data_IF_892145515208
#
_entry.id   IF_892145515208
#
_cell.length_a   1.000
_cell.length_b   1.000
_cell.length_c   1.000
_cell.angle_alpha   90.00
_cell.angle_beta   90.00
_cell.angle_gamma   90.00
#
_symmetry.space_group_name_H-M   'P 1'
#
loop_
_entity.id
_entity.type
_entity.pdbx_description
1 polymer ?
#
# COMPACT_ATOMS: atom_id res chain seq x y z
N UNK A 1 24.27 11.04 -11.30
CA UNK A 1 24.07 10.59 -9.53
C UNK A 1 22.71 11.33 -9.33
N UNK A 2 21.93 10.72 -8.95
CA UNK A 2 20.70 11.14 -8.06
C UNK A 2 20.22 11.66 -6.62
N UNK A 3 20.89 12.25 -6.48
CA UNK A 3 20.40 12.83 -4.72
C UNK A 3 19.21 12.93 -5.16
N UNK A 4 18.47 12.18 -3.86
CA UNK A 4 18.96 11.78 -3.22
C UNK A 4 18.38 9.69 -3.33
N UNK A 5 19.25 9.00 -2.52
CA UNK A 5 19.22 7.82 -2.76
C UNK A 5 17.47 6.86 -2.80
N UNK A 6 16.60 7.02 -3.98
CA UNK A 6 15.45 6.22 -4.11
C UNK A 6 15.44 4.51 -3.05
N UNK A 7 16.35 3.79 -3.69
CA UNK A 7 16.32 2.88 -3.03
C UNK A 7 16.72 2.77 -1.25
N UNK A 8 17.46 3.79 -0.29
CA UNK A 8 17.75 3.79 0.92
C UNK A 8 16.38 4.36 1.49
N UNK A 9 15.72 5.57 0.57
CA UNK A 9 14.45 6.10 1.13
C UNK A 9 13.56 4.56 1.29
N UNK A 10 12.86 4.25 0.26
CA UNK A 10 12.15 3.18 -0.05
C UNK A 10 12.43 2.18 1.24
N UNK A 11 13.34 1.92 1.22
CA UNK A 11 13.81 0.48 2.45
C UNK A 11 13.54 1.55 4.05
N UNK A 12 13.78 2.93 4.22
CA UNK A 12 13.59 2.93 5.78
C UNK A 12 12.36 3.32 5.90
N UNK A 13 11.77 3.55 4.91
CA UNK A 13 9.82 4.05 4.81
C UNK A 13 9.16 2.58 5.13
N UNK A 14 9.27 1.35 4.27
CA UNK A 14 8.61 -0.29 4.40
C UNK A 14 9.43 -0.75 5.60
N UNK A 15 10.35 -0.84 5.72
CA UNK A 15 10.99 -1.67 6.67
C UNK A 15 10.71 -1.40 8.22
N UNK A 16 10.99 0.73 7.92
CA UNK A 16 10.50 1.51 9.39
C UNK A 16 9.13 1.37 9.75
N UNK A 17 8.15 0.82 8.86
CA UNK A 17 6.71 0.65 9.16
C UNK A 17 6.94 -0.62 9.72
N UNK A 18 7.50 -1.63 8.85
CA UNK A 18 7.05 -2.78 9.92
C UNK A 18 7.94 -3.02 11.05
N UNK A 19 9.21 -2.53 11.26
CA UNK A 19 9.61 -1.85 12.56
C UNK A 19 8.93 -1.40 13.48
N UNK A 20 8.00 -0.70 13.25
CA UNK A 20 7.00 0.34 13.90
C UNK A 20 5.82 -1.08 14.77
N UNK A 21 5.62 -2.02 13.94
CA UNK A 21 4.50 -3.27 13.82
C UNK A 21 5.23 -4.36 15.03
N UNK A 22 6.14 -4.30 14.75
CA UNK A 22 6.87 -5.85 15.65
C UNK A 22 7.08 -5.71 16.80
N UNK A 23 6.77 -7.00 17.18
CA UNK A 23 6.89 -7.17 19.06
C UNK A 23 7.87 -7.60 19.57
N UNK A 24 8.73 -7.76 18.31
CA UNK A 24 9.66 -9.46 19.28
C UNK A 24 11.48 -7.92 18.74
N UNK A 25 12.18 -7.89 19.63
CA UNK A 25 13.34 -7.15 19.87
C UNK A 25 14.40 -7.86 18.37
N UNK A 26 14.07 -9.40 18.29
CA UNK A 26 15.20 -9.57 16.98
C UNK A 26 14.54 -9.60 15.94
N UNK A 27 13.32 -9.43 15.45
CA UNK A 27 12.67 -8.68 14.56
C UNK A 27 13.25 -7.70 14.37
N UNK A 28 12.69 -6.84 15.26
CA UNK A 28 13.29 -4.97 15.06
C UNK A 28 15.32 -4.88 14.78
N UNK A 29 15.88 -5.83 15.23
CA UNK A 29 17.37 -5.97 15.21
C UNK A 29 17.45 -6.35 13.67
N UNK A 30 16.48 -7.45 13.16
CA UNK A 30 16.69 -7.60 11.40
C UNK A 30 16.17 -6.72 10.91
N UNK A 31 14.84 -5.75 11.03
CA UNK A 31 14.63 -4.99 9.90
C UNK A 31 15.71 -3.94 10.07
N UNK A 32 16.23 -3.83 11.21
CA UNK A 32 17.31 -2.66 11.14
C UNK A 32 18.62 -2.98 10.11
N UNK A 33 19.21 -4.48 9.94
CA UNK A 33 20.04 -4.70 9.78
C UNK A 33 19.54 -4.89 7.51
N UNK A 34 18.35 -5.17 7.35
CA UNK A 34 18.29 -5.14 6.26
C UNK A 34 17.93 -3.97 5.71
N UNK A 35 17.58 -2.76 5.92
CA UNK A 35 17.30 -1.54 5.95
C UNK A 35 19.13 -1.02 5.93
N UNK A 36 20.06 -1.70 6.82
CA UNK A 36 21.66 -1.00 6.60
C UNK A 36 22.21 -2.09 5.34
N UNK A 37 21.65 -2.98 5.08
CA UNK A 37 22.40 -4.01 4.10
C UNK A 37 22.14 -3.70 2.09
N UNK A 38 20.50 -2.74 2.60
CA UNK A 38 20.17 -2.42 1.04
C UNK A 38 20.63 -1.23 1.11
N UNK A 39 20.91 0.12 1.91
CA UNK A 39 21.74 0.58 2.14
C UNK A 39 23.12 0.08 0.65
N UNK A 40 24.13 -0.70 2.11
CA UNK A 40 25.15 -0.76 1.33
C UNK A 40 25.32 -1.45 0.16
N UNK A 41 24.08 -1.94 -0.45
CA UNK A 41 24.13 -2.43 -2.00
C UNK A 41 24.69 -1.71 -3.11
N UNK A 42 24.04 0.09 -2.28
CA UNK A 42 24.10 0.55 -3.33
C UNK A 42 25.52 1.83 -3.31
N UNK A 43 26.15 1.42 -2.44
CA UNK A 43 27.73 1.96 -2.24
C UNK A 43 28.32 0.95 -3.34
N UNK A 44 28.15 -0.13 -2.47
CA UNK A 44 28.70 -1.40 -2.96
C UNK A 44 29.15 -1.86 -4.99
N UNK A 45 27.81 -1.36 -5.49
CA UNK A 45 27.67 -1.34 -6.91
C UNK A 45 28.05 -0.18 -7.33
N UNK A 46 28.40 1.36 -6.77
CA UNK A 46 29.45 2.11 -6.95
C UNK A 46 27.92 3.41 -7.73
N UNK A 47 26.99 3.11 -7.63
CA UNK A 47 25.74 4.21 -7.99
C UNK A 47 24.98 5.27 -7.17
N UNK A 48 25.93 5.06 -6.12
CA UNK A 48 25.75 6.29 -4.84
C UNK A 48 26.72 6.46 -4.53
N UNK A 49 26.80 7.56 -3.53
CA UNK A 49 27.91 7.98 -2.39
C UNK A 49 27.46 8.11 -1.25
N UNK A 50 27.76 8.01 -0.15
CA UNK A 50 27.47 7.97 1.48
C UNK A 50 26.06 9.14 1.57
N UNK A 51 26.80 10.24 1.18
CA UNK A 51 25.52 11.59 1.30
C UNK A 51 24.02 11.27 0.62
N UNK A 52 24.48 10.37 -0.71
CA UNK A 52 23.59 10.12 -1.43
C UNK A 52 22.19 9.22 -0.14
N UNK A 53 22.48 8.27 0.18
CA UNK A 53 21.85 7.56 1.58
C UNK A 53 21.31 7.67 2.57
N UNK A 54 22.52 8.87 3.34
CA UNK A 54 22.62 9.69 4.19
C UNK A 54 20.94 10.91 4.23
N UNK A 55 21.08 11.34 2.84
CA UNK A 55 19.88 12.22 2.81
C UNK A 55 18.69 11.38 2.40
N UNK A 56 19.25 10.13 1.45
CA UNK A 56 17.92 9.47 1.19
C UNK A 56 17.20 8.27 2.61
N UNK A 57 17.73 8.37 3.85
CA UNK A 57 17.18 7.53 5.35
C UNK A 57 16.96 9.11 5.62
N UNK A 58 17.00 10.28 5.70
CA UNK A 58 16.65 11.56 6.52
C UNK A 58 15.16 12.09 5.44
N UNK A 59 14.93 11.94 4.67
CA UNK A 59 13.81 11.99 3.59
C UNK A 59 12.65 10.54 4.34
N UNK A 60 13.40 9.82 4.15
CA UNK A 60 11.91 8.51 4.52
C UNK A 60 12.29 8.34 5.34
N UNK A 61 12.83 8.97 6.67
CA UNK A 61 12.43 8.90 8.31
C UNK A 61 11.19 9.57 8.15
N UNK A 62 11.46 10.85 7.97
CA UNK A 62 10.29 11.85 7.49
C UNK A 62 9.07 11.66 7.00
N UNK A 63 9.29 11.06 5.95
CA UNK A 63 7.76 10.12 5.00
C UNK A 63 7.48 9.22 5.93
N UNK A 64 8.29 8.65 7.17
CA UNK A 64 7.41 7.42 7.92
C UNK A 64 7.11 7.89 9.05
N UNK A 65 7.63 9.05 9.43
CA UNK A 65 7.21 9.57 10.72
C UNK A 65 5.38 10.39 10.46
N UNK A 66 5.12 11.15 9.00
CA UNK A 66 4.09 11.34 8.37
C UNK A 66 3.09 10.47 7.57
N UNK A 67 3.62 9.05 7.58
CA UNK A 67 2.54 8.09 7.27
C UNK A 67 2.12 7.56 8.66
N UNK A 68 3.06 7.16 9.26
CA UNK A 68 2.79 6.80 10.71
C UNK A 68 1.60 7.54 11.41
N UNK A 69 1.66 9.03 11.49
CA UNK A 69 0.44 9.77 11.96
C UNK A 69 -0.34 9.57 11.27
N UNK A 70 -0.51 9.93 9.65
CA UNK A 70 -2.05 9.27 8.77
C UNK A 70 -2.67 8.47 9.49
N UNK A 71 -1.66 7.13 9.51
CA UNK A 71 -1.97 5.75 9.96
C UNK A 71 -3.22 5.97 11.10
N UNK A 72 -2.91 6.53 12.38
CA UNK A 72 -3.22 6.45 13.46
C UNK A 72 -4.25 7.35 13.38
N UNK A 73 -3.99 8.93 12.82
CA UNK A 73 -5.63 9.23 12.66
C UNK A 73 -6.91 8.76 11.93
N UNK A 74 -6.40 8.13 10.54
CA UNK A 74 -7.28 7.25 10.07
C UNK A 74 -7.62 6.17 10.85
N UNK A 75 -6.92 5.22 11.68
CA UNK A 75 -7.69 4.15 12.69
C UNK A 75 -8.37 4.77 14.28
N UNK A 76 -8.20 5.73 13.95
CA UNK A 76 -9.30 7.18 15.17
C UNK A 76 -10.36 7.12 14.35
N UNK A 77 -10.41 7.37 13.51
CA UNK A 77 -11.45 8.01 12.78
C UNK A 77 -12.48 6.61 12.14
N UNK A 78 -11.58 5.39 12.10
CA UNK A 78 -12.59 4.05 11.77
C UNK A 78 -12.82 3.80 12.69
N UNK A 79 -12.62 3.64 14.16
CA UNK A 79 -13.26 3.64 15.29
C UNK A 79 -14.33 4.32 15.88
N UNK A 80 -14.15 5.77 15.45
CA UNK A 80 -15.57 6.28 16.08
C UNK A 80 -16.38 6.64 14.70
N UNK A 81 -16.10 5.92 13.79
CA UNK A 81 -17.25 5.66 12.51
C UNK A 81 -17.92 5.20 12.75
N UNK A 82 -17.52 3.49 13.15
CA UNK A 82 -18.11 2.26 13.62
C UNK A 82 -18.96 2.51 14.73
N UNK A 83 -18.80 3.25 15.24
CA UNK A 83 -19.07 3.59 17.04
C UNK A 83 -20.58 4.20 16.40
N UNK A 84 -20.22 5.67 15.45
CA UNK A 84 -21.73 6.58 14.73
C UNK A 84 -22.19 5.24 14.18
N UNK A 85 -21.77 4.85 13.18
CA UNK A 85 -22.54 3.88 11.77
C UNK A 85 -23.76 2.41 12.76
N UNK A 86 -23.02 2.56 14.38
CA UNK A 86 -24.26 1.59 15.19
C UNK A 86 -25.38 2.32 15.25
N UNK A 87 -25.21 4.00 15.52
CA UNK A 87 -26.60 4.95 16.14
C UNK A 87 -27.34 5.09 14.75
N UNK A 88 -26.47 5.35 13.47
CA UNK A 88 -27.35 6.06 12.53
C UNK A 88 -28.54 4.64 11.73
N UNK A 89 -27.66 3.26 11.80
CA UNK A 89 -28.41 2.82 11.33
C UNK A 89 -29.59 1.87 12.07
N UNK A 90 -30.22 2.58 12.84
CA UNK A 90 -31.14 2.59 13.91
C UNK A 90 -31.95 3.89 13.90
N UNK A 91 -31.72 5.02 13.21
CA UNK A 91 -32.28 6.64 13.16
C UNK A 91 -32.76 6.90 12.77
N UNK A 92 -34.01 7.90 12.71
CA UNK A 92 -34.54 8.69 11.77
C UNK A 92 -34.02 9.81 11.83
N UNK A 93 -32.55 9.97 11.14
CA UNK A 93 -32.40 11.80 10.97
C UNK A 93 -33.24 12.94 11.60
N UNK A 94 -33.11 13.13 13.01
CA UNK A 94 -33.85 14.31 13.32
C UNK A 94 -33.51 15.70 13.31
N UNK A 95 -32.36 15.74 12.49
CA UNK A 95 -32.03 17.15 12.71
C UNK A 95 -30.76 17.70 11.52
N UNK A 96 -30.54 18.76 11.14
CA UNK A 96 -29.71 18.76 10.03
C UNK A 96 -28.02 18.78 10.15
N UNK A 97 -27.72 18.71 11.40
CA UNK A 97 -26.56 18.34 11.80
C UNK A 97 -25.99 16.73 11.78
N UNK A 98 -26.83 16.06 11.92
CA UNK A 98 -27.29 14.64 12.20
C UNK A 98 -26.61 14.05 10.32
N UNK A 99 -27.73 14.54 9.50
CA UNK A 99 -27.94 14.54 8.23
C UNK A 99 -26.36 14.86 7.44
N UNK A 100 -25.88 16.01 8.08
CA UNK A 100 -24.53 16.42 7.71
C UNK A 100 -23.40 15.57 7.93
N UNK A 101 -23.61 15.17 9.32
CA UNK A 101 -22.12 13.96 9.73
C UNK A 101 -22.89 13.24 8.47
N UNK A 102 -23.81 12.39 8.71
CA UNK A 102 -24.05 10.77 7.75
C UNK A 102 -23.59 11.60 5.85
N UNK A 103 -23.78 12.79 5.75
CA UNK A 103 -23.86 13.11 4.37
C UNK A 103 -21.73 13.28 4.34
N UNK A 104 -20.96 14.08 5.08
CA UNK A 104 -19.75 13.60 4.85
C UNK A 104 -19.30 12.49 5.11
N UNK A 105 -19.83 11.81 5.94
CA UNK A 105 -19.09 10.45 6.42
C UNK A 105 -19.33 9.52 4.89
N UNK A 106 -20.51 9.58 4.24
CA UNK A 106 -21.14 8.85 2.68
C UNK A 106 -19.89 9.76 1.65
N UNK A 107 -19.53 10.92 1.81
CA UNK A 107 -18.56 11.33 0.96
C UNK A 107 -17.55 11.01 1.00
N UNK A 108 -16.78 10.70 1.84
CA UNK A 108 -15.06 10.16 2.50
C UNK A 108 -15.14 8.67 1.89
N UNK A 109 -16.12 7.97 1.80
CA UNK A 109 -16.45 6.99 1.27
C UNK A 109 -16.41 6.81 -0.32
N UNK A 110 -16.13 8.32 -1.00
CA UNK A 110 -15.97 8.00 -2.78
C UNK A 110 -15.16 9.00 -2.44
N UNK A 111 -14.52 9.94 -2.09
CA UNK A 111 -13.63 11.05 -2.36
C UNK A 111 -12.65 10.92 -2.09
N UNK A 112 -12.32 9.29 -0.99
CA UNK A 112 -10.77 9.38 -0.10
C UNK A 112 -10.27 8.22 -1.58
N UNK A 113 -10.85 7.17 -2.23
CA UNK A 113 -10.24 6.33 -3.05
C UNK A 113 -9.90 7.32 -4.60
N UNK A 114 -11.23 8.33 -4.79
CA UNK A 114 -10.67 9.01 -5.86
C UNK A 114 -9.64 10.13 -5.75
N UNK A 115 -9.50 10.90 -4.53
CA UNK A 115 -8.37 11.56 -4.70
C UNK A 115 -6.84 10.69 -4.79
N UNK A 116 -7.55 9.26 -4.11
CA UNK A 116 -5.75 8.37 -4.90
C UNK A 116 -5.48 8.12 -5.28
N UNK A 117 -6.37 8.32 -6.58
CA UNK A 117 -6.23 7.72 -7.84
C UNK A 117 -5.74 9.28 -8.83
N UNK A 118 -6.30 9.95 -8.60
CA UNK A 118 -6.21 11.25 -9.58
C UNK A 118 -4.74 12.21 -9.10
N UNK A 119 -4.47 12.30 -7.57
CA UNK A 119 -3.29 12.46 -6.86
C UNK A 119 -2.01 12.47 -7.56
N UNK A 120 -2.13 10.87 -7.44
CA UNK A 120 -0.74 10.30 -8.26
C UNK A 120 -0.70 10.17 -9.60
N UNK A 121 -1.67 10.27 -10.53
CA UNK A 121 -2.13 10.62 -11.55
C UNK A 121 -1.65 11.62 -12.19
N UNK A 122 -1.82 13.10 -11.41
CA UNK A 122 -1.43 14.57 -11.76
C UNK A 122 0.19 14.49 -11.24
N UNK A 123 0.42 13.88 -10.39
CA UNK A 123 1.83 14.22 -9.63
C UNK A 123 2.82 13.40 -10.99
N UNK A 124 2.08 12.25 -11.87
CA UNK A 124 2.80 11.76 -12.99
C UNK A 124 2.61 12.33 -13.59
N UNK A 125 1.86 13.25 -14.34
CA UNK A 125 1.75 14.03 -15.77
C UNK A 125 2.86 15.12 -15.43
N UNK A 126 2.75 15.83 -14.27
CA UNK A 126 3.79 16.57 -14.07
C UNK A 126 5.54 16.46 -13.71
N UNK A 127 5.64 15.28 -13.68
CA UNK A 127 6.77 14.47 -13.98
C UNK A 127 6.92 12.77 -14.32
N UNK A 128 6.93 13.27 -15.99
CA UNK A 128 6.54 11.84 -16.44
C UNK A 128 7.96 11.24 -15.89
N UNK A 129 8.25 10.40 -15.34
CA UNK A 129 9.52 9.07 -15.57
C UNK A 129 8.99 8.14 -15.44
N UNK A 130 9.92 7.07 -16.04
CA UNK A 130 9.89 5.77 -15.55
C UNK A 130 9.63 5.36 -13.99
N UNK A 131 10.49 6.00 -13.48
CA UNK A 131 10.39 5.72 -11.95
C UNK A 131 9.16 6.70 -11.01
N UNK A 132 8.90 7.61 -11.63
CA UNK A 132 7.40 8.29 -10.97
C UNK A 132 6.41 7.19 -11.27
N UNK A 133 6.26 6.98 -12.62
CA UNK A 133 5.32 5.89 -13.06
C UNK A 133 5.42 4.63 -12.46
N UNK A 134 6.53 3.98 -12.24
CA UNK A 134 6.71 2.80 -11.21
C UNK A 134 5.77 2.87 -9.63
N UNK A 135 6.47 3.73 -8.77
CA UNK A 135 5.97 4.15 -7.33
C UNK A 135 4.58 4.17 -7.47
N UNK A 136 4.43 5.68 -8.18
CA UNK A 136 2.66 6.03 -8.02
C UNK A 136 1.85 5.57 -8.64
N UNK A 137 2.53 4.27 -9.72
CA UNK A 137 1.35 3.48 -10.11
C UNK A 137 1.12 2.31 -8.67
N UNK A 138 1.85 1.52 -8.25
CA UNK A 138 2.13 0.41 -7.54
C UNK A 138 1.04 1.69 -6.37
N UNK A 139 1.71 2.30 -5.90
CA UNK A 139 1.07 3.23 -4.57
C UNK A 139 -0.63 3.34 -4.61
N UNK A 140 -1.14 3.50 -6.23
CA UNK A 140 -2.37 3.82 -6.19
C UNK A 140 -2.86 2.48 -6.57
N UNK A 141 -2.54 1.80 -7.35
CA UNK A 141 -3.28 0.44 -7.39
C UNK A 141 -3.57 -0.65 -6.16
N UNK A 142 -1.89 -0.33 -5.10
CA UNK A 142 -2.16 -1.09 -3.82
C UNK A 142 -3.13 -0.09 -2.85
N UNK A 143 -3.60 0.98 -2.78
CA UNK A 143 -4.19 1.83 -2.02
C UNK A 143 -5.74 1.57 -2.55
N UNK A 144 -5.85 1.87 -3.93
CA UNK A 144 -7.65 1.23 -4.50
C UNK A 144 -7.78 0.14 -4.26
N UNK A 145 -7.00 -1.14 -4.71
CA UNK A 145 -7.17 -2.63 -3.81
C UNK A 145 -7.51 -2.82 -2.81
N UNK A 146 -6.94 -2.07 -2.04
CA UNK A 146 -7.09 -2.07 -0.48
C UNK A 146 -8.42 -1.78 0.10
N UNK A 147 -8.82 -0.76 -0.76
CA UNK A 147 -10.24 0.01 -0.36
C UNK A 147 -11.40 -0.73 -0.68
N UNK A 148 -11.35 -1.56 -2.13
CA UNK A 148 -11.99 -2.45 -2.68
C UNK A 148 -11.45 -3.98 -1.81
N UNK A 149 -11.18 -4.31 -1.16
CA UNK A 149 -10.69 -5.62 -0.79
C UNK A 149 -11.93 -5.55 1.04
N UNK A 150 -11.65 -4.01 1.67
CA UNK A 150 -12.27 -3.72 2.68
C UNK A 150 -13.64 -3.70 2.52
N UNK A 151 -14.27 -3.33 1.35
CA UNK A 151 -15.77 -3.00 0.96
C UNK A 151 -16.28 -4.20 -0.11
N UNK A 152 -15.70 -5.28 -0.69
CA UNK A 152 -16.26 -6.26 -1.17
C UNK A 152 -15.73 -7.64 -0.67
N UNK A 153 -14.54 -7.73 -0.66
CA UNK A 153 -14.02 -8.95 -0.24
C UNK A 153 -13.89 -9.42 1.48
N UNK A 154 -13.47 -8.54 2.33
CA UNK A 154 -13.04 -8.85 3.78
C UNK A 154 -12.77 -10.02 4.08
N UNK A 155 -11.39 -10.40 3.28
CA UNK A 155 -11.03 -11.43 3.41
C UNK A 155 -10.08 -11.64 4.73
N UNK A 156 -9.91 -12.76 5.41
CA UNK A 156 -9.44 -13.37 6.34
C UNK A 156 -8.12 -13.94 6.22
N UNK A 157 -6.82 -13.34 6.64
CA UNK A 157 -6.12 -14.09 6.19
C UNK A 157 -5.21 -15.25 6.97
N UNK A 158 -6.20 -15.49 8.18
CA UNK A 158 -5.73 -16.83 8.89
C UNK A 158 -6.07 -17.91 7.90
N UNK A 159 -4.63 -18.55 7.92
CA UNK A 159 -5.03 -20.20 7.42
C UNK A 159 -3.57 -20.78 7.93
N UNK A 160 -3.75 -22.17 7.58
CA UNK A 160 -2.93 -23.06 7.85
C UNK A 160 -1.57 -22.58 7.06
N UNK A 161 -0.20 -23.28 7.83
CA UNK A 161 1.26 -22.85 7.38
C UNK A 161 1.34 -22.88 5.81
N UNK A 162 0.54 -24.17 5.32
CA UNK A 162 0.99 -24.56 3.80
C UNK A 162 0.36 -23.95 3.17
N UNK A 163 -0.82 -23.77 3.55
CA UNK A 163 -1.95 -22.70 2.97
C UNK A 163 -0.99 -21.13 2.35
N UNK A 164 -0.30 -21.15 3.78
CA UNK A 164 0.04 -19.55 3.54
C UNK A 164 0.89 -19.53 2.51
N UNK A 165 1.73 -20.22 2.48
CA UNK A 165 3.16 -20.04 1.60
C UNK A 165 2.70 -20.86 0.22
N UNK A 166 1.43 -21.73 -0.01
CA UNK A 166 0.84 -21.81 -1.46
C UNK A 166 0.00 -20.38 -1.87
N UNK A 167 -0.36 -19.70 -1.20
CA UNK A 167 -0.72 -18.33 -1.38
C UNK A 167 0.70 -17.21 -2.00
N UNK A 168 1.57 -16.74 -1.46
CA UNK A 168 2.21 -16.71 -1.38
C UNK A 168 3.01 -16.59 -2.94
N UNK A 169 3.68 -18.19 -2.90
CA UNK A 169 4.04 -19.06 -4.35
C UNK A 169 3.17 -18.14 -5.65
N UNK A 170 1.32 -18.55 -5.15
CA UNK A 170 0.59 -18.05 -6.45
C UNK A 170 0.62 -16.55 -6.41
N UNK A 171 0.56 -15.73 -5.48
CA UNK A 171 0.48 -14.62 -5.44
C UNK A 171 1.73 -13.94 -6.23
N UNK A 172 2.79 -14.38 -6.64
CA UNK A 172 4.20 -14.11 -6.92
C UNK A 172 4.13 -14.79 -8.40
N UNK A 173 3.73 -15.57 -8.24
CA UNK A 173 3.83 -16.75 -9.75
C UNK A 173 2.74 -15.39 -10.93
N UNK A 174 1.82 -15.56 -10.36
CA UNK A 174 0.41 -14.76 -11.58
C UNK A 174 1.03 -13.03 -10.97
N UNK A 175 1.53 -12.44 -10.49
CA UNK A 175 2.33 -11.40 -10.71
C UNK A 175 3.32 -11.16 -11.92
N UNK A 176 4.39 -12.36 -11.58
CA UNK A 176 5.11 -12.59 -12.61
C UNK A 176 4.92 -12.59 -14.07
N UNK A 177 3.13 -13.22 -14.63
CA UNK A 177 2.64 -13.45 -15.31
C UNK A 177 2.19 -12.34 -15.64
N UNK A 178 1.63 -11.23 -14.98
CA UNK A 178 0.58 -9.81 -14.94
C UNK A 178 2.28 -9.14 -15.37
N UNK A 179 2.93 -8.92 -15.37
CA UNK A 179 4.01 -8.38 -15.38
C UNK A 179 4.84 -8.46 -16.91
N UNK A 180 4.98 -9.57 -17.24
CA UNK A 180 5.76 -10.18 -18.67
C UNK A 180 4.41 -9.67 -19.39
N UNK A 181 3.16 -10.11 -19.05
CA UNK A 181 2.46 -10.33 -20.00
C UNK A 181 2.09 -8.84 -20.88
N UNK A 182 1.94 -8.16 -19.21
CA UNK A 182 1.59 -6.53 -19.82
C UNK A 182 2.57 -5.87 -20.19
N UNK A 183 3.92 -6.11 -20.67
CA UNK A 183 5.22 -5.47 -20.72
C UNK A 183 4.88 -5.62 -22.61
N UNK A 184 3.99 -6.71 -23.44
CA UNK A 184 4.20 -7.32 -24.34
C UNK A 184 3.03 -6.70 -24.98
N UNK A 185 2.07 -6.22 -23.97
CA UNK A 185 0.74 -5.62 -24.70
C UNK A 185 0.69 -4.25 -24.68
N UNK A 186 1.28 -3.52 -23.82
CA UNK A 186 1.72 -1.81 -23.69
C UNK A 186 2.43 -1.49 -24.33
N UNK A 187 2.42 -0.12 -24.80
CA UNK A 187 3.71 0.63 -25.71
C UNK A 187 4.51 0.50 -24.51
N UNK A 188 6.08 0.98 -25.03
CA UNK A 188 6.89 1.18 -24.35
C UNK A 188 6.85 2.90 -23.99
N UNK A 189 5.84 3.37 -23.26
CA UNK A 189 6.09 4.81 -22.77
C UNK A 189 5.85 4.77 -21.23
N UNK A 190 6.22 6.10 -21.05
CA UNK A 190 6.12 6.50 -19.06
C UNK A 190 4.77 5.93 -18.33
N UNK A 191 3.33 6.25 -19.42
CA UNK A 191 2.53 6.18 -18.68
C UNK A 191 1.83 4.93 -18.79
N UNK A 192 2.23 3.89 -19.94
CA UNK A 192 2.07 2.69 -20.00
C UNK A 192 2.93 1.76 -18.51
N UNK A 193 3.93 2.57 -18.25
CA UNK A 193 4.66 2.13 -16.78
C UNK A 193 3.75 2.32 -16.15
N UNK A 194 3.19 3.71 -15.72
CA UNK A 194 2.09 3.72 -14.41
C UNK A 194 0.72 2.58 -14.24
N UNK A 195 0.32 2.65 -15.45
CA UNK A 195 -0.75 1.51 -16.41
C UNK A 195 0.14 -0.18 -15.28
N UNK A 196 1.23 -0.52 -15.87
CA UNK A 196 1.77 -1.96 -15.76
C UNK A 196 1.96 -2.30 -14.01
N UNK A 197 2.46 -1.04 -13.15
CA UNK A 197 2.23 -0.94 -11.84
C UNK A 197 1.13 -0.55 -10.94
N UNK A 198 0.10 -0.34 -11.44
CA UNK A 198 -1.24 0.35 -10.82
C UNK A 198 -1.72 -1.52 -10.90
N UNK A 199 -1.94 -2.11 -12.12
CA UNK A 199 -2.44 -3.32 -12.07
C UNK A 199 -1.34 -4.17 -10.98
N UNK A 200 -0.39 -4.02 -10.92
CA UNK A 200 0.44 -5.05 -10.12
C UNK A 200 -0.07 -4.70 -8.74
N UNK A 201 0.34 -3.82 -8.56
CA UNK A 201 -0.52 -3.68 -7.12
C UNK A 201 -1.52 -3.66 -6.80
N UNK A 202 -3.24 -3.11 -7.81
CA UNK A 202 -4.09 -4.29 -7.47
C UNK A 202 -4.45 -5.26 -7.28
N UNK A 203 -3.51 -6.04 -8.52
CA UNK A 203 -3.60 -7.81 -8.34
C UNK A 203 -3.41 -8.09 -6.68
N UNK A 204 -2.19 -7.71 -6.20
CA UNK A 204 -1.64 -8.31 -4.76
C UNK A 204 -2.62 -8.09 -3.73
N UNK A 205 -3.18 -6.23 -3.80
CA UNK A 205 -4.04 -6.11 -2.64
C UNK A 205 -5.39 -6.49 -2.54
N UNK A 206 -6.45 -6.80 -4.02
CA UNK A 206 -7.69 -6.66 -4.63
C UNK A 206 -7.87 -8.20 -5.18
N UNK A 207 -7.55 -8.92 -5.96
CA UNK A 207 -7.51 -9.65 -7.22
C UNK A 207 -7.16 -10.82 -6.23
N UNK A 208 -5.78 -11.34 -5.63
CA UNK A 208 -5.92 -12.03 -5.16
C UNK A 208 -5.78 -12.55 -4.11
N UNK A 209 -6.92 -11.67 -2.86
CA UNK A 209 -7.66 -12.06 -2.13
C UNK A 209 -8.89 -12.37 -2.44
N UNK A 210 -9.42 -11.56 -3.42
CA UNK A 210 -10.95 -12.18 -4.17
C UNK A 210 -10.96 -13.53 -4.85
N UNK A 211 -9.75 -13.97 -5.19
CA UNK A 211 -9.31 -14.99 -5.97
C UNK A 211 -9.37 -16.37 -4.61
N UNK A 212 -8.73 -15.65 -3.68
CA UNK A 212 -8.29 -16.80 -2.06
C UNK A 212 -9.74 -17.26 -1.77
N UNK A 213 -10.46 -15.85 -1.22
CA UNK A 213 -11.52 -16.41 -1.11
C UNK A 213 -12.74 -17.11 -1.72
N UNK A 214 -12.82 -17.25 -2.76
CA UNK A 214 -13.60 -17.87 -3.83
C UNK A 214 -12.79 -18.95 -3.69
N UNK A 215 -11.76 -19.58 -4.00
CA UNK A 215 -10.95 -20.31 -3.40
C UNK A 215 -11.53 -21.63 -2.63
N UNK A 216 -11.89 -20.69 -0.97
CA UNK A 216 -12.27 -21.36 0.46
C UNK A 216 -10.83 -21.37 0.96
N UNK A 217 -9.49 -20.85 0.74
CA UNK A 217 -8.78 -21.13 1.05
C UNK A 217 -7.98 -19.96 2.36
N UNK A 218 -9.44 -20.05 3.28
CA UNK A 218 -9.28 -19.21 4.30
C UNK A 218 -9.80 -20.01 5.74
N UNK A 219 -9.17 -19.75 6.66
CA UNK A 219 -9.89 -20.41 7.73
C UNK A 219 -11.27 -19.53 8.14
N UNK A 220 -12.29 -20.30 8.14
CA UNK A 220 -13.54 -20.17 8.43
C UNK A 220 -13.61 -19.54 10.20
N UNK A 221 -14.44 -18.41 10.41
CA UNK A 221 -14.60 -17.61 11.43
C UNK A 221 -15.30 -18.44 12.84
N UNK A 222 -15.70 -19.63 12.15
CA UNK A 222 -16.49 -20.36 13.31
C UNK A 222 -15.63 -21.62 13.64
N UNK A 223 -14.29 -21.59 13.34
CA UNK A 223 -13.50 -22.92 14.43
C UNK A 223 -12.58 -22.19 15.27
#
# INVERSE_FOLDING_TARGET
YAFPSNHSQGAVVFWGYLFSKAKKIWIKILLLIIIFLISLSRIYLGVHFLIDILGGWLIGFLILIVLLLIIKKYRVWEILSKYDKRYINNKRFSNDEEYLSYKVYSYHNYLIPTLVIIIPLILFFIYPTYSTGQILGVISGIVFGAILEGRYVKFNPKAKLYIQIMKIILALAVAMIIRIGLERILPPADFSTYIRYFIMGFWLTFLMPLIIKKAGWQENKNS
#
